data_IF_181811186915
#
_entry.id   IF_181811186915
#
_cell.length_a   1.000
_cell.length_b   1.000
_cell.length_c   1.000
_cell.angle_alpha   90.00
_cell.angle_beta   90.00
_cell.angle_gamma   90.00
#
_symmetry.space_group_name_H-M   'P 1'
#
loop_
_entity.id
_entity.type
_entity.pdbx_description
1 polymer ?
#
# COMPACT_ATOMS: atom_id res chain seq x y z
N UNK A 1 15.74 5.49 -12.07
CA UNK A 1 15.67 6.04 -12.86
C UNK A 1 13.96 5.96 -13.77
N UNK A 2 13.51 4.92 -13.88
CA UNK A 2 12.13 4.36 -14.33
C UNK A 2 10.76 4.94 -13.78
N UNK A 3 10.87 4.76 -12.30
CA UNK A 3 9.29 5.54 -11.70
C UNK A 3 9.13 7.50 -12.53
N UNK A 4 10.42 8.07 -12.99
CA UNK A 4 10.26 9.53 -13.39
C UNK A 4 9.42 9.11 -14.63
N UNK A 5 10.30 8.35 -15.52
CA UNK A 5 9.94 8.03 -17.21
C UNK A 5 8.79 7.33 -17.41
N UNK A 6 8.29 6.50 -16.70
CA UNK A 6 6.77 5.60 -16.84
C UNK A 6 6.11 6.12 -16.37
N UNK A 7 4.66 5.82 -17.00
CA UNK A 7 3.18 6.75 -16.65
C UNK A 7 3.38 6.20 -15.10
N UNK A 8 2.28 6.89 -15.11
CA UNK A 8 1.93 6.30 -13.01
C UNK A 8 3.08 6.69 -12.23
N UNK A 9 4.67 6.39 -12.83
CA UNK A 9 5.58 6.20 -12.13
C UNK A 9 5.63 4.11 -11.94
N UNK A 10 4.57 3.67 -12.50
CA UNK A 10 5.44 2.13 -12.22
C UNK A 10 6.05 1.90 -12.68
N UNK A 11 6.99 0.68 -11.72
CA UNK A 11 7.99 0.05 -11.80
C UNK A 11 7.45 -1.49 -12.29
N UNK A 12 6.43 -1.86 -12.81
CA UNK A 12 6.32 -3.03 -13.06
C UNK A 12 6.74 -3.27 -14.75
N UNK A 13 6.99 -5.14 -15.35
CA UNK A 13 7.45 -5.24 -16.31
C UNK A 13 6.27 -4.47 -17.33
N UNK A 14 6.47 -3.93 -17.99
CA UNK A 14 5.36 -3.91 -19.28
C UNK A 14 5.11 -2.47 -19.45
N UNK A 15 5.61 -1.71 -18.08
CA UNK A 15 5.21 0.03 -17.87
C UNK A 15 5.44 0.78 -19.53
N UNK A 16 4.57 1.68 -19.99
CA UNK A 16 5.04 2.94 -20.74
C UNK A 16 5.84 3.59 -20.08
N UNK A 17 6.59 4.10 -21.22
CA UNK A 17 7.27 5.57 -20.88
C UNK A 17 6.06 6.61 -20.77
N UNK A 18 6.39 8.05 -19.99
CA UNK A 18 5.64 9.01 -20.70
C UNK A 18 5.05 9.80 -21.63
N UNK A 19 4.01 9.74 -22.35
CA UNK A 19 4.27 10.41 -23.30
C UNK A 19 3.73 11.98 -23.59
N UNK A 20 2.28 12.10 -23.30
CA UNK A 20 2.21 13.36 -22.74
C UNK A 20 2.03 14.18 -21.19
N UNK A 21 2.62 13.10 -20.77
CA UNK A 21 2.34 13.61 -19.00
C UNK A 21 1.22 14.10 -18.69
N UNK A 22 0.61 14.03 -17.50
CA UNK A 22 -0.35 14.60 -16.92
C UNK A 22 -0.93 15.69 -17.56
N UNK A 23 -2.14 16.14 -17.78
CA UNK A 23 -2.51 17.31 -18.34
C UNK A 23 -1.74 17.89 -18.94
N UNK A 24 -1.11 17.08 -20.61
CA UNK A 24 -0.19 17.59 -21.27
C UNK A 24 0.82 17.70 -20.93
N UNK A 25 1.78 18.02 -19.33
CA UNK A 25 2.89 18.55 -18.86
C UNK A 25 3.92 17.76 -19.49
N UNK A 26 4.14 16.84 -19.96
CA UNK A 26 5.35 15.52 -20.16
C UNK A 26 5.94 15.50 -19.49
N UNK A 27 7.03 15.34 -19.68
CA UNK A 27 7.85 15.66 -18.29
C UNK A 27 7.97 16.05 -17.26
N UNK A 28 7.45 17.43 -16.91
CA UNK A 28 6.97 18.13 -16.27
C UNK A 28 5.99 17.53 -14.85
N UNK A 29 5.20 16.83 -15.45
CA UNK A 29 4.19 15.90 -14.46
C UNK A 29 4.82 15.31 -13.89
N UNK A 30 6.31 14.93 -13.93
CA UNK A 30 7.18 14.19 -12.94
C UNK A 30 8.45 14.48 -12.45
N UNK A 31 8.90 15.34 -13.03
CA UNK A 31 10.32 16.20 -12.46
C UNK A 31 9.72 17.88 -11.92
N UNK A 32 9.34 18.00 -11.01
CA UNK A 32 9.03 19.01 -9.94
C UNK A 32 9.76 19.50 -9.01
N UNK A 33 10.82 19.99 -9.33
CA UNK A 33 12.38 19.79 -8.78
C UNK A 33 12.09 20.69 -7.42
N UNK A 34 11.15 21.79 -6.88
CA UNK A 34 11.13 22.40 -5.85
C UNK A 34 10.27 21.33 -4.78
N UNK A 35 9.16 20.79 -5.57
CA UNK A 35 8.92 20.01 -4.71
C UNK A 35 9.33 18.58 -4.38
N UNK A 36 10.05 17.95 -5.08
CA UNK A 36 11.33 16.86 -5.02
C UNK A 36 12.15 17.25 -4.13
N UNK A 37 12.61 18.23 -4.18
CA UNK A 37 13.89 18.97 -3.22
C UNK A 37 12.92 19.02 -2.09
N UNK A 38 11.71 19.05 -1.48
CA UNK A 38 10.87 19.24 -0.14
C UNK A 38 10.65 18.14 0.45
N UNK A 39 10.41 17.07 -0.69
CA UNK A 39 10.02 15.58 -0.16
C UNK A 39 11.43 15.11 0.09
N UNK A 40 12.69 15.34 -0.32
CA UNK A 40 13.78 14.60 -0.23
C UNK A 40 14.51 15.21 1.21
N UNK A 41 14.60 16.43 1.50
CA UNK A 41 14.83 17.05 2.07
C UNK A 41 13.76 16.54 4.03
N UNK A 42 13.10 16.56 3.49
CA UNK A 42 11.46 16.00 4.85
C UNK A 42 11.73 14.29 5.36
N UNK A 43 12.09 13.73 4.38
CA UNK A 43 12.78 12.31 4.27
C UNK A 43 13.87 12.38 5.15
N UNK A 44 14.95 13.00 5.02
CA UNK A 44 16.35 13.34 5.38
C UNK A 44 16.41 13.55 6.91
N UNK A 45 15.24 14.61 7.47
CA UNK A 45 14.73 14.57 8.82
C UNK A 45 14.70 13.88 9.65
N UNK A 46 13.60 12.64 9.43
CA UNK A 46 13.63 11.78 9.90
C UNK A 46 14.41 10.33 9.57
N UNK A 47 15.24 10.55 8.51
CA UNK A 47 16.18 9.05 8.41
C UNK A 47 16.70 8.49 9.52
N UNK A 48 17.03 8.72 10.78
CA UNK A 48 17.51 7.71 11.82
C UNK A 48 16.10 6.91 12.32
N UNK A 49 15.10 7.34 12.04
CA UNK A 49 13.54 6.89 12.51
C UNK A 49 12.92 5.54 11.44
N UNK A 50 13.81 5.41 9.97
CA UNK A 50 13.44 4.94 8.69
C UNK A 50 14.94 3.52 8.63
N UNK A 51 14.40 2.08 8.81
CA UNK A 51 15.34 1.36 9.05
C UNK A 51 14.86 0.89 7.46
N UNK A 52 15.09 0.33 6.20
CA UNK A 52 14.64 -0.58 5.41
C UNK A 52 15.03 -1.83 5.23
N UNK A 53 14.74 -2.53 5.22
CA UNK A 53 14.30 -4.07 5.16
C UNK A 53 14.15 -4.70 3.87
N UNK A 54 14.98 -5.42 2.89
CA UNK A 54 14.93 -5.94 1.71
C UNK A 54 14.81 -7.38 1.94
N UNK A 55 13.46 -7.93 1.73
CA UNK A 55 13.24 -9.18 2.53
C UNK A 55 11.38 -9.70 2.10
N UNK A 56 11.22 -10.89 2.95
CA UNK A 56 9.93 -11.31 2.81
C UNK A 56 9.41 -11.02 4.06
N UNK A 57 8.02 -10.00 3.95
CA UNK A 57 7.43 -9.52 4.76
C UNK A 57 6.53 -10.43 5.55
N UNK A 58 6.45 -11.31 5.92
CA UNK A 58 5.95 -12.04 6.65
C UNK A 58 7.08 -12.59 7.37
N UNK A 59 7.69 -12.66 7.12
CA UNK A 59 9.55 -12.84 8.19
C UNK A 59 9.39 -11.28 9.08
N UNK A 60 9.42 -10.32 8.74
CA UNK A 60 9.26 -9.39 9.47
C UNK A 60 8.44 -9.09 10.19
N UNK A 61 6.98 -9.29 10.01
CA UNK A 61 5.69 -9.74 11.24
C UNK A 61 5.99 -10.25 12.28
N UNK A 62 6.25 -11.49 11.42
CA UNK A 62 6.56 -12.95 12.38
C UNK A 62 8.15 -12.49 13.32
N UNK A 63 9.04 -11.17 12.99
CA UNK A 63 9.88 -11.29 13.88
C UNK A 63 9.38 -9.88 15.56
N UNK A 64 8.32 -9.02 14.55
CA UNK A 64 7.86 -8.65 15.82
C UNK A 64 6.06 -9.19 16.52
N UNK A 65 5.91 -10.17 15.96
CA UNK A 65 4.55 -10.39 16.09
C UNK A 65 4.16 -10.37 17.61
N UNK A 66 5.33 -10.40 18.78
CA UNK A 66 4.70 -10.34 20.28
C UNK A 66 5.48 -8.99 20.56
N UNK A 67 5.36 -7.96 19.94
CA UNK A 67 5.39 -6.93 20.85
C UNK A 67 4.26 -6.29 20.27
N UNK A 68 3.36 -5.74 21.39
CA UNK A 68 2.38 -5.14 21.97
C UNK A 68 2.29 -3.48 21.38
N UNK A 69 3.46 -2.86 21.58
CA UNK A 69 3.93 -1.36 21.11
C UNK A 69 4.34 -1.45 19.72
N UNK A 70 3.97 -2.26 18.66
CA UNK A 70 4.34 -2.50 16.98
C UNK A 70 3.02 -2.17 16.62
N UNK A 71 2.72 -0.77 15.67
CA UNK A 71 1.67 -0.70 14.63
C UNK A 71 2.11 -1.22 13.25
N UNK A 72 1.26 -1.92 13.07
CA UNK A 72 1.52 -2.67 11.12
C UNK A 72 1.18 -1.82 10.26
N UNK A 73 1.30 -1.42 8.93
CA UNK A 73 0.39 -1.28 8.25
C UNK A 73 0.94 -1.85 6.87
N UNK A 74 0.15 -2.30 6.58
CA UNK A 74 -0.05 -3.77 5.68
C UNK A 74 -0.66 -3.17 4.23
N UNK A 75 0.12 -3.05 2.95
CA UNK A 75 -0.62 -3.01 2.23
C UNK A 75 0.01 -3.06 1.12
N UNK A 76 -0.37 -5.09 1.18
CA UNK A 76 -0.27 -6.40 -0.20
C UNK A 76 -0.23 -5.91 -1.40
N UNK A 77 0.12 -6.52 -2.31
CA UNK A 77 -0.28 -6.36 -3.85
C UNK A 77 -1.81 -6.80 -3.73
N UNK A 78 -2.74 -6.01 -4.72
CA UNK A 78 -3.89 -6.77 -4.42
C UNK A 78 -4.39 -7.87 -5.59
N UNK A 79 -5.78 -8.44 -5.29
CA UNK A 79 -6.11 -9.69 -6.09
C UNK A 79 -6.26 -9.18 -7.31
N UNK A 80 -7.02 -8.00 -7.76
CA UNK A 80 -6.63 -7.88 -9.58
C UNK A 80 -6.00 -7.17 -9.91
N UNK A 81 -5.94 -5.73 -8.98
CA UNK A 81 -4.42 -5.04 -9.20
C UNK A 81 -3.42 -5.44 -8.80
N UNK A 82 -2.79 -5.75 -8.71
CA UNK A 82 -1.32 -6.49 -8.24
C UNK A 82 -0.47 -6.79 -8.86
N UNK A 83 -1.22 -7.61 -10.05
CA UNK A 83 -0.15 -7.61 -11.30
C UNK A 83 0.59 -6.45 -12.28
N UNK A 84 -0.69 -5.40 -12.18
CA UNK A 84 -0.59 -4.03 -12.86
C UNK A 84 0.57 -3.11 -11.89
N UNK A 85 0.38 -3.05 -10.49
CA UNK A 85 0.55 -1.94 -9.89
C UNK A 85 2.32 -2.21 -9.36
N UNK A 86 2.49 -4.12 -9.03
CA UNK A 86 3.81 -4.69 -8.42
C UNK A 86 4.49 -5.57 -9.36
N UNK A 87 5.90 -4.89 -9.10
CA UNK A 87 6.98 -5.50 -9.54
C UNK A 87 6.57 -7.18 -9.18
N UNK A 88 6.51 -7.81 -7.69
CA UNK A 88 6.55 -9.07 -7.21
C UNK A 88 4.85 -9.19 -6.52
N UNK A 89 4.08 -9.42 -7.41
CA UNK A 89 2.23 -9.61 -7.08
C UNK A 89 2.04 -10.87 -6.42
N UNK A 90 2.57 -11.85 -6.53
CA UNK A 90 2.19 -13.13 -5.94
C UNK A 90 2.18 -12.67 -4.29
N UNK A 91 1.45 -13.37 -3.58
CA UNK A 91 1.22 -13.31 -1.87
C UNK A 91 -0.22 -14.38 -1.94
N UNK A 92 0.60 -15.25 -1.09
CA UNK A 92 -0.85 -16.06 -0.08
C UNK A 92 -1.50 -14.88 0.54
N UNK A 93 -2.86 -14.64 0.47
CA UNK A 93 -3.63 -13.76 1.02
C UNK A 93 -4.56 -14.45 2.18
N UNK A 94 -5.06 -15.54 2.19
CA UNK A 94 -5.18 -16.44 3.61
C UNK A 94 -4.10 -16.47 4.64
N UNK A 95 -2.68 -16.39 4.29
CA UNK A 95 -1.85 -16.80 5.35
C UNK A 95 -1.48 -15.16 5.47
N UNK A 96 -1.32 -14.38 5.08
CA UNK A 96 -1.01 -13.04 5.45
C UNK A 96 -1.90 -12.40 6.45
N UNK A 97 -3.34 -13.13 6.43
CA UNK A 97 -4.65 -12.71 6.89
C UNK A 97 -4.63 -13.29 8.87
N UNK A 98 -4.35 -14.78 8.44
CA UNK A 98 -3.99 -15.49 9.41
C UNK A 98 -2.58 -14.79 10.33
N UNK A 99 -1.64 -14.41 9.85
CA UNK A 99 -0.62 -13.80 10.29
C UNK A 99 -0.87 -12.62 11.02
N UNK A 100 -1.46 -11.73 10.28
CA UNK A 100 -1.84 -10.15 10.66
C UNK A 100 -3.29 -10.18 12.00
N UNK A 101 -3.70 -11.21 11.85
CA UNK A 101 -4.48 -11.86 13.11
C UNK A 101 -4.18 -12.51 14.39
N UNK A 102 -2.70 -12.71 14.53
CA UNK A 102 -1.97 -13.48 15.37
C UNK A 102 -0.98 -12.19 16.10
N UNK A 103 -0.58 -11.47 15.38
CA UNK A 103 -0.01 -10.01 15.82
C UNK A 103 -0.36 -9.49 17.63
N UNK A 104 0.68 -9.00 18.24
CA UNK A 104 0.20 -8.78 19.60
C UNK A 104 0.27 -7.36 19.68
N UNK A 105 0.69 -6.22 18.56
CA UNK A 105 0.82 -4.84 18.17
C UNK A 105 -0.58 -4.72 16.98
N UNK A 106 -1.20 -3.60 17.41
CA UNK A 106 -1.90 -2.98 16.45
C UNK A 106 -1.88 -3.54 14.33
N UNK A 107 -2.68 -3.79 14.25
CA UNK A 107 -2.41 -3.51 12.23
C UNK A 107 -3.51 -2.49 11.70
N UNK A 108 -3.38 -2.22 10.53
CA UNK A 108 -4.38 -1.69 9.49
C UNK A 108 -3.83 -2.04 7.85
N UNK A 109 -4.77 -3.18 7.55
CA UNK A 109 -4.39 -3.38 6.09
C UNK A 109 -4.96 -2.39 5.26
N UNK A 110 -4.53 -2.43 4.21
CA UNK A 110 -5.36 -1.28 2.74
C UNK A 110 -5.88 -2.61 1.67
N UNK A 111 -6.71 -2.88 1.13
CA UNK A 111 -7.16 -3.74 0.00
C UNK A 111 -8.27 -3.13 -1.35
N UNK A 112 -8.51 -3.31 -2.33
CA UNK A 112 -9.36 -3.56 -2.91
C UNK A 112 -10.90 -4.02 -2.22
N UNK A 113 -11.66 -3.37 -2.61
CA UNK A 113 -12.88 -3.72 -2.52
C UNK A 113 -13.07 -5.11 -3.21
N UNK A 114 -12.74 -6.43 -2.67
CA UNK A 114 -12.84 -7.55 -3.12
C UNK A 114 -13.93 -8.96 -2.10
N UNK A 115 -14.89 -9.61 -2.63
CA UNK A 115 -15.87 -10.42 -1.90
C UNK A 115 -14.36 -11.33 -1.37
N UNK A 116 -13.65 -12.08 -1.91
CA UNK A 116 -12.17 -13.16 -1.03
C UNK A 116 -11.55 -12.28 0.19
N UNK A 117 -11.80 -10.74 -0.15
CA UNK A 117 -10.69 -10.23 1.24
C UNK A 117 -11.84 -9.88 2.08
N UNK A 118 -12.90 -9.28 1.91
CA UNK A 118 -14.10 -9.80 2.89
C UNK A 118 -13.89 -10.93 3.46
N UNK A 119 -14.49 -11.89 2.98
CA UNK A 119 -14.59 -13.37 3.13
C UNK A 119 -13.41 -13.47 4.64
N UNK A 120 -12.11 -13.68 4.24
CA UNK A 120 -11.22 -13.22 4.68
C UNK A 120 -10.97 -12.89 5.97
N UNK A 121 -11.09 -11.33 6.19
CA UNK A 121 -11.65 -10.61 6.92
C UNK A 121 -12.52 -10.91 8.16
N UNK A 122 -13.55 -11.40 7.88
CA UNK A 122 -14.52 -12.49 8.25
C UNK A 122 -13.99 -13.30 9.04
N UNK A 123 -13.31 -14.25 8.10
CA UNK A 123 -13.06 -15.53 9.27
C UNK A 123 -12.04 -15.73 9.94
N UNK A 124 -11.13 -14.05 10.01
CA UNK A 124 -10.51 -13.82 10.83
C UNK A 124 -11.39 -12.76 12.20
N UNK A 125 -12.28 -12.52 12.22
CA UNK A 125 -13.19 -12.27 13.38
C UNK A 125 -12.69 -10.18 13.01
N UNK A 126 -11.92 -9.70 11.79
CA UNK A 126 -11.51 -8.57 11.62
C UNK A 126 -12.53 -7.42 11.14
N UNK A 127 -12.45 -6.41 11.66
CA UNK A 127 -13.78 -5.18 11.14
C UNK A 127 -13.13 -4.50 9.89
N UNK A 128 -14.08 -4.27 9.12
CA UNK A 128 -13.74 -4.03 7.98
C UNK A 128 -14.78 -2.30 7.62
N UNK A 129 -13.41 -1.30 7.01
CA UNK A 129 -14.05 -0.28 6.77
C UNK A 129 -14.17 0.19 5.43
N UNK A 130 -14.89 1.27 4.79
CA UNK A 130 -14.94 1.37 3.51
C UNK A 130 -14.12 2.42 3.24
N UNK A 131 -13.87 2.90 2.29
CA UNK A 131 -13.14 4.29 2.12
C UNK A 131 -13.61 4.74 0.72
N UNK A 132 -14.15 6.07 0.20
CA UNK A 132 -14.11 5.94 -1.05
C UNK A 132 -12.74 6.20 -1.61
N UNK A 133 -12.43 6.35 -2.78
CA UNK A 133 -11.35 6.73 -3.28
C UNK A 133 -12.03 7.21 -4.50
N UNK A 134 -11.60 8.33 -5.57
CA UNK A 134 -11.92 8.80 -7.07
C UNK A 134 -10.38 8.41 -7.47
N UNK A 135 -10.51 7.63 -8.72
CA UNK A 135 -8.95 7.14 -9.22
C UNK A 135 -8.84 8.36 -10.63
N UNK A 136 -8.32 8.24 -11.04
CA UNK A 136 -7.64 9.35 -12.01
C UNK A 136 -8.74 9.33 -13.49
N UNK A 137 -9.60 8.36 -13.32
CA UNK A 137 -10.41 8.58 -14.29
C UNK A 137 -12.21 8.68 -13.82
N UNK A 138 -11.93 9.54 -12.77
CA UNK A 138 -13.74 9.93 -12.36
C UNK A 138 -14.50 8.76 -11.44
N UNK A 139 -13.74 7.40 -11.89
CA UNK A 139 -14.64 6.57 -11.38
C UNK A 139 -14.68 6.50 -10.04
N UNK A 140 -15.42 6.27 -9.13
CA UNK A 140 -15.60 5.65 -7.51
C UNK A 140 -14.57 4.22 -7.38
N UNK A 141 -14.03 4.01 -7.03
CA UNK A 141 -13.52 3.09 -6.50
C UNK A 141 -13.58 2.57 -4.62
N UNK A 142 -13.92 1.32 -4.28
CA UNK A 142 -13.83 1.39 -2.63
C UNK A 142 -12.90 0.59 -2.08
N UNK A 143 -11.97 1.10 -1.24
CA UNK A 143 -10.71 0.57 -0.59
C UNK A 143 -11.29 0.02 0.51
N UNK A 144 -10.83 -0.94 1.07
CA UNK A 144 -10.96 -1.36 2.48
C UNK A 144 -9.93 -1.60 3.32
N UNK A 145 -10.55 -0.64 4.40
CA UNK A 145 -9.16 -0.66 5.86
C UNK A 145 -10.08 -1.90 6.64
N UNK A 146 -8.62 -2.78 6.86
CA UNK A 146 -9.05 -4.17 7.89
C UNK A 146 -8.22 -4.03 8.97
N UNK A 147 -8.48 -4.39 10.07
CA UNK A 147 -8.09 -4.36 11.89
C UNK A 147 -9.05 -4.73 12.47
N UNK A 148 -8.26 -5.11 13.62
CA UNK A 148 -9.43 -5.57 15.14
C UNK A 148 -10.27 -4.49 15.06
N UNK A 149 -10.04 -3.04 15.45
CA UNK A 149 -10.75 -1.84 15.68
C UNK A 149 -10.71 -0.88 14.71
N UNK A 150 -11.64 -0.93 14.30
CA UNK A 150 -11.78 0.28 13.34
C UNK A 150 -13.00 1.72 13.89
N UNK A 151 -13.03 1.65 15.73
CA UNK A 151 -14.14 2.78 15.53
C UNK A 151 -13.88 4.05 15.79
N UNK A 152 -12.43 4.50 15.71
CA UNK A 152 -11.95 5.46 15.25
C UNK A 152 -11.92 6.14 13.84
N UNK A 153 -12.77 5.07 12.93
CA UNK A 153 -13.37 5.16 11.10
C UNK A 153 -14.24 6.17 11.23
N UNK A 154 -15.34 6.23 12.17
CA UNK A 154 -16.80 7.01 12.18
C UNK A 154 -16.84 8.32 13.23
N UNK A 155 -15.81 8.69 13.39
CA UNK A 155 -15.83 9.97 14.43
C UNK A 155 -15.19 10.92 14.30
#
# INVERSE_FOLDING_TARGET
VKNRVNRGGILADGASFVRHGENGKGIRSRWYPTTLRRRILAIDHIRERITFVHGDAFAVCRHHAHDPHALFFIDPPYVKAGRRLYRHSEIDHPALFAQASALKGDFLMTYDDHPEIRQLAATHDLQVGEISMKTTHHAQKRELLISRDLDWLTS
#
